data_IF_339224024151
#
_entry.id   IF_339224024151
#
_cell.length_a   1.000
_cell.length_b   1.000
_cell.length_c   1.000
_cell.angle_alpha   90.00
_cell.angle_beta   90.00
_cell.angle_gamma   90.00
#
_symmetry.space_group_name_H-M   'P 1'
#
loop_
_entity.id
_entity.type
_entity.pdbx_description
1 polymer ?
#
# COMPACT_ATOMS: atom_id res chain seq x y z
N UNK A 1 15.89 -8.45 7.69
CA UNK A 1 14.48 -7.75 6.71
C UNK A 1 14.04 -9.01 6.36
N UNK A 2 12.86 -9.52 6.95
CA UNK A 2 12.35 -10.48 6.38
C UNK A 2 10.94 -10.22 5.88
N UNK A 3 10.74 -10.73 4.31
CA UNK A 3 9.45 -10.59 3.80
C UNK A 3 8.40 -10.90 4.52
N UNK A 4 8.41 -11.77 5.69
CA UNK A 4 7.26 -12.81 6.43
C UNK A 4 6.25 -11.48 6.51
N UNK A 5 6.49 -9.99 6.71
CA UNK A 5 5.47 -9.09 7.38
C UNK A 5 4.64 -8.89 6.39
N UNK A 6 4.86 -9.15 5.14
CA UNK A 6 3.68 -8.69 4.03
C UNK A 6 2.40 -9.38 3.77
N UNK A 7 2.65 -11.00 4.60
CA UNK A 7 1.36 -11.70 4.68
C UNK A 7 0.15 -11.56 5.17
N UNK A 8 -0.02 -9.92 5.99
CA UNK A 8 -0.94 -10.00 6.88
C UNK A 8 -2.45 -9.76 6.09
N UNK A 9 -2.41 -8.85 4.64
CA UNK A 9 -3.38 -8.83 3.94
C UNK A 9 -3.66 -9.04 2.47
N UNK A 10 -4.36 -9.81 1.59
CA UNK A 10 -3.96 -9.62 -0.09
C UNK A 10 -4.41 -8.56 -0.13
N UNK A 11 -5.41 -8.03 0.24
CA UNK A 11 -6.03 -6.77 -0.35
C UNK A 11 -5.24 -5.81 -0.07
N UNK A 12 -3.98 -5.12 0.83
CA UNK A 12 -2.73 -4.47 0.84
C UNK A 12 -1.56 -4.89 0.23
N UNK A 13 -1.00 -5.44 0.08
CA UNK A 13 -0.51 -6.32 -1.17
C UNK A 13 -0.73 -6.32 -2.72
N UNK A 14 -2.27 -6.48 -2.61
CA UNK A 14 -2.87 -6.52 -4.21
C UNK A 14 -2.62 -4.94 -4.63
N UNK A 15 -3.28 -3.89 -3.22
CA UNK A 15 -2.84 -2.13 -4.06
C UNK A 15 -1.66 -1.80 -3.90
N UNK A 16 -1.15 -2.55 -2.89
CA UNK A 16 0.57 -1.74 -3.16
C UNK A 16 1.04 -2.10 -4.36
N UNK A 17 1.00 -3.42 -4.92
CA UNK A 17 1.81 -3.65 -6.14
C UNK A 17 0.92 -3.21 -7.33
N UNK A 18 -0.53 -2.55 -7.18
CA UNK A 18 -0.99 -1.16 -7.91
C UNK A 18 -0.92 -0.20 -8.25
N UNK A 19 0.37 0.66 -7.18
CA UNK A 19 0.73 1.93 -6.75
C UNK A 19 2.00 1.52 -7.51
N UNK A 20 3.07 0.25 -6.95
CA UNK A 20 4.39 0.73 -7.97
C UNK A 20 4.18 0.15 -9.54
N UNK A 21 3.05 -0.92 -9.76
CA UNK A 21 2.81 -0.71 -11.28
C UNK A 21 2.37 0.79 -11.98
N UNK A 22 1.75 1.74 -11.46
CA UNK A 22 1.21 3.05 -11.65
C UNK A 22 2.72 3.96 -12.02
N UNK A 23 3.21 3.47 -10.55
CA UNK A 23 4.34 4.77 -11.09
C UNK A 23 5.31 4.27 -11.73
N UNK A 24 5.50 3.26 -12.38
CA UNK A 24 5.87 2.83 -13.19
C UNK A 24 5.96 3.01 -14.66
N UNK A 25 4.62 3.55 -14.42
CA UNK A 25 4.41 4.04 -16.08
C UNK A 25 3.77 5.23 -16.29
N UNK A 26 3.57 5.53 -14.99
CA UNK A 26 2.98 7.36 -14.81
C UNK A 26 4.47 8.72 -14.76
N UNK A 27 4.41 9.03 -15.73
CA UNK A 27 5.57 10.41 -15.84
C UNK A 27 5.27 11.20 -14.61
N UNK A 28 4.06 11.57 -14.08
CA UNK A 28 4.13 12.47 -12.84
C UNK A 28 4.51 11.70 -11.65
N UNK A 29 4.01 10.67 -11.50
CA UNK A 29 4.90 10.02 -10.10
C UNK A 29 6.17 9.70 -10.06
N UNK A 30 6.54 9.40 -11.42
CA UNK A 30 7.87 9.52 -11.48
C UNK A 30 8.93 11.24 -11.35
N UNK A 31 8.14 12.06 -11.27
CA UNK A 31 8.39 13.65 -11.27
C UNK A 31 8.16 13.96 -9.75
N UNK A 32 9.16 14.07 -9.34
CA UNK A 32 10.03 14.67 -7.70
C UNK A 32 8.84 15.85 -7.28
N UNK A 33 8.00 16.04 -6.63
CA UNK A 33 7.08 17.11 -6.27
C UNK A 33 5.57 17.18 -7.66
N UNK A 34 5.43 16.28 -8.71
CA UNK A 34 4.56 16.14 -9.14
C UNK A 34 3.53 15.40 -8.10
N UNK A 35 2.01 15.98 -7.91
CA UNK A 35 0.98 15.13 -7.68
C UNK A 35 0.23 14.30 -8.71
N UNK A 36 0.27 12.61 -8.43
CA UNK A 36 -0.91 12.16 -9.37
C UNK A 36 -1.83 11.39 -8.58
N UNK A 37 -3.03 12.35 -8.96
CA UNK A 37 -4.25 12.26 -8.24
C UNK A 37 -4.52 10.42 -8.16
N UNK A 38 -4.28 9.60 -9.31
CA UNK A 38 -4.54 7.89 -9.41
C UNK A 38 -3.26 7.40 -8.62
N UNK A 39 -2.14 7.73 -8.41
CA UNK A 39 -0.91 7.47 -7.43
C UNK A 39 -1.55 7.83 -5.65
N UNK A 40 -2.18 8.62 -5.57
CA UNK A 40 -2.47 9.35 -4.20
C UNK A 40 -3.47 8.15 -3.77
N UNK A 41 -4.58 8.10 -4.41
CA UNK A 41 -5.96 7.22 -4.82
C UNK A 41 -5.53 5.84 -4.54
N UNK A 42 -4.46 5.40 -5.28
CA UNK A 42 -4.01 3.92 -4.88
C UNK A 42 -2.94 3.92 -3.86
N UNK A 43 -2.08 4.81 -3.13
CA UNK A 43 -1.24 4.95 -1.85
C UNK A 43 -2.66 4.93 -0.48
N UNK A 44 -3.84 6.05 -0.85
CA UNK A 44 -4.87 5.79 -0.11
C UNK A 44 -5.26 4.71 0.46
N UNK A 45 -5.74 3.80 -0.55
CA UNK A 45 -6.22 2.65 -0.11
C UNK A 45 -5.27 1.42 0.13
N UNK A 46 -4.21 1.29 -0.38
CA UNK A 46 -3.21 0.26 0.57
C UNK A 46 -3.30 1.07 1.98
N UNK A 47 -2.98 2.42 2.12
CA UNK A 47 -2.84 2.66 3.99
C UNK A 47 -4.31 2.06 4.70
N UNK A 48 -6.01 2.26 4.28
CA UNK A 48 -6.80 1.46 4.25
C UNK A 48 -6.69 0.08 4.88
N UNK A 49 -6.68 -0.77 4.05
CA UNK A 49 -6.23 -2.08 3.86
C UNK A 49 -5.22 -2.60 5.01
N UNK A 50 -4.06 -1.72 5.48
CA UNK A 50 -2.57 -1.72 5.73
C UNK A 50 -3.23 -1.41 7.25
N UNK A 51 -4.09 -0.47 7.41
CA UNK A 51 -4.94 0.01 8.76
C UNK A 51 -5.63 -0.94 9.47
N UNK A 52 -6.72 -1.49 8.43
CA UNK A 52 -7.69 -2.49 8.69
C UNK A 52 -7.13 -3.71 8.96
N UNK A 53 -5.87 -3.92 8.64
CA UNK A 53 -4.87 -5.46 8.72
C UNK A 53 -4.24 -5.45 10.30
N UNK A 54 -3.77 -3.95 10.57
CA UNK A 54 -3.39 -3.67 12.08
C UNK A 54 -4.70 -3.58 13.05
N UNK A 55 -5.85 -3.31 12.74
CA UNK A 55 -6.62 -3.59 13.88
C UNK A 55 -7.25 -4.92 14.04
N UNK A 56 -6.98 -5.74 12.94
CA UNK A 56 -7.89 -6.77 12.82
C UNK A 56 -6.73 -7.67 13.41
N UNK A 57 -5.80 -7.66 13.79
CA UNK A 57 -4.29 -8.14 14.49
C UNK A 57 -4.97 -8.84 15.49
N UNK A 58 -5.51 -10.03 15.75
CA UNK A 58 -5.84 -10.77 17.14
C UNK A 58 -4.53 -10.04 18.38
N UNK A 59 -4.79 -9.15 19.38
CA UNK A 59 -3.84 -9.07 20.26
C UNK A 59 -3.10 -10.39 20.84
N UNK A 60 -1.64 -10.77 21.00
CA UNK A 60 -1.04 -11.12 21.68
C UNK A 60 -1.51 -10.96 22.79
N UNK A 61 -2.69 -11.44 23.85
CA UNK A 61 -2.95 -11.22 25.02
C UNK A 61 -1.44 -12.39 25.99
N UNK A 62 -1.00 -11.24 26.47
CA UNK A 62 0.14 -11.60 27.52
C UNK A 62 -0.65 -11.84 28.93
#
# INVERSE_FOLDING_TARGET
MTAVEQIKDPFANEAWRAAINHAAGCMACRTPGAGCETGERLLHAYEEAARLARSCSPWPTN
#
